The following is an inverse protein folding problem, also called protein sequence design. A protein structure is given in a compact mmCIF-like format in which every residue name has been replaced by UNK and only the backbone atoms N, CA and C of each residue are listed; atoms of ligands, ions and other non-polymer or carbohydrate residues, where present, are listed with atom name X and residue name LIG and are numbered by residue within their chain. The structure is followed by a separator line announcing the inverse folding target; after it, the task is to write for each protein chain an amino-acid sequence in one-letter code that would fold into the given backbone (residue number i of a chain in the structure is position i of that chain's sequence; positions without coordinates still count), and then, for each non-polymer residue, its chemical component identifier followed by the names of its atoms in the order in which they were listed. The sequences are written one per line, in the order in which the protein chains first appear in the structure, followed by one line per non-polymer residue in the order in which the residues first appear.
data_IF_725817954269
#
_entry.id   IF_725817954269
#
_cell.length_a   1.000
_cell.length_b   1.000
_cell.length_c   1.000
_cell.angle_alpha   90.00
_cell.angle_beta   90.00
_cell.angle_gamma   90.00
#
_symmetry.space_group_name_H-M   'P 1'
#
loop_
_entity.id
_entity.type
_entity.pdbx_description
1 polymer ?
#
# COMPACT_ATOMS: atom_id res chain seq x y z
N UNK A 1 -14.12 -30.53 -23.71
CA UNK A 1 -12.50 -29.35 -23.71
C UNK A 1 -13.38 -28.10 -24.09
N UNK A 2 -13.79 -27.89 -24.91
CA UNK A 2 -14.40 -26.91 -25.89
C UNK A 2 -14.31 -25.64 -24.34
N UNK A 3 -15.30 -25.78 -23.64
CA UNK A 3 -15.58 -24.85 -22.63
C UNK A 3 -14.39 -24.72 -22.51
N UNK A 4 -13.47 -25.27 -21.76
CA UNK A 4 -12.70 -24.69 -21.61
C UNK A 4 -11.05 -23.98 -21.88
N UNK A 5 -11.48 -24.17 -23.49
CA UNK A 5 -10.55 -23.27 -24.11
C UNK A 5 -11.21 -22.13 -24.44
N UNK A 6 -12.63 -22.00 -24.68
CA UNK A 6 -13.39 -20.68 -24.67
C UNK A 6 -13.27 -19.51 -23.36
N UNK A 7 -13.33 -20.39 -22.14
CA UNK A 7 -13.35 -19.64 -21.28
C UNK A 7 -11.10 -19.45 -21.16
N UNK A 8 -10.43 -19.93 -21.11
CA UNK A 8 -9.03 -19.53 -21.93
C UNK A 8 -8.90 -18.23 -22.82
N UNK A 9 -9.64 -18.16 -23.97
CA UNK A 9 -9.81 -17.18 -25.05
C UNK A 9 -10.26 -15.99 -24.31
N UNK A 10 -11.49 -16.27 -23.89
CA UNK A 10 -11.62 -15.03 -23.05
C UNK A 10 -11.07 -14.23 -22.09
N UNK A 11 -10.23 -14.87 -21.14
CA UNK A 11 -9.27 -14.73 -20.06
C UNK A 11 -8.18 -13.81 -20.84
N UNK A 12 -7.89 -14.25 -22.06
CA UNK A 12 -6.63 -14.12 -22.97
C UNK A 12 -6.97 -12.43 -23.20
N UNK A 13 -8.29 -12.52 -24.20
CA UNK A 13 -8.17 -11.37 -24.63
C UNK A 13 -8.71 -9.96 -23.42
N UNK A 14 -9.36 -9.96 -22.08
CA UNK A 14 -9.37 -9.43 -20.95
C UNK A 14 -8.42 -9.11 -19.96
N UNK A 15 -6.89 -9.64 -20.59
CA UNK A 15 -5.90 -9.32 -20.05
C UNK A 15 -5.35 -8.43 -20.63
N UNK A 16 -5.42 -7.12 -19.56
CA UNK A 16 -4.53 -5.93 -19.61
C UNK A 16 -2.54 -5.68 -20.24
N UNK A 17 -2.25 -6.94 -19.36
CA UNK A 17 -0.62 -7.02 -19.53
C UNK A 17 -0.16 -8.47 -20.38
N UNK A 18 1.03 -8.38 -20.90
CA UNK A 18 1.69 -10.16 -22.01
C UNK A 18 2.28 -10.48 -20.66
N UNK A 19 2.58 -10.16 -19.66
CA UNK A 19 2.44 -11.28 -18.29
C UNK A 19 1.53 -11.93 -18.23
N UNK A 20 0.10 -11.05 -17.81
CA UNK A 20 -0.87 -12.03 -17.52
C UNK A 20 -1.59 -13.13 -18.85
N UNK A 21 -1.51 -12.71 -19.90
CA UNK A 21 -1.62 -13.34 -21.30
C UNK A 21 -0.74 -14.64 -21.43
N UNK A 22 0.86 -14.45 -21.05
CA UNK A 22 1.56 -15.22 -20.93
C UNK A 22 1.49 -16.41 -19.80
N UNK A 23 0.92 -16.00 -18.39
CA UNK A 23 0.69 -17.14 -17.30
C UNK A 23 -0.51 -17.96 -17.76
N UNK A 24 -1.98 -17.08 -18.52
CA UNK A 24 -3.23 -18.05 -19.15
C UNK A 24 -2.98 -19.56 -19.89
N UNK A 25 -1.92 -18.30 -21.02
CA UNK A 25 -1.25 -20.03 -21.94
C UNK A 25 -0.59 -20.85 -21.15
N UNK A 26 0.55 -20.74 -19.95
CA UNK A 26 1.03 -21.36 -19.47
C UNK A 26 0.22 -22.67 -19.00
N UNK A 27 -1.38 -22.40 -18.78
CA UNK A 27 -2.25 -23.34 -18.11
C UNK A 27 -2.61 -24.45 -19.33
N UNK A 28 -2.49 -23.86 -20.21
CA UNK A 28 -3.03 -24.63 -21.65
C UNK A 28 -1.79 -25.38 -22.16
N UNK A 29 -0.70 -24.94 -21.85
CA UNK A 29 0.03 -25.43 -23.55
C UNK A 29 0.75 -26.61 -23.10
N UNK A 30 0.67 -27.38 -22.00
CA UNK A 30 0.74 -28.64 -21.40
C UNK A 30 0.39 -29.95 -22.09
N UNK A 31 -1.13 -29.35 -22.24
CA UNK A 31 -2.29 -30.68 -22.51
C UNK A 31 -2.63 -30.59 -24.52
N UNK A 32 -2.60 -28.99 -24.45
CA UNK A 32 -3.12 -28.89 -26.27
C UNK A 32 -2.04 -28.32 -26.85
N UNK A 33 -2.03 -29.13 -28.08
CA UNK A 33 -0.91 -28.86 -28.98
C UNK A 33 -1.37 -27.33 -29.53
N UNK A 34 -0.51 -26.41 -30.07
CA UNK A 34 -0.50 -25.42 -30.59
C UNK A 34 -1.78 -24.61 -31.51
N UNK A 35 -1.91 -25.31 -32.93
CA UNK A 35 -2.74 -25.37 -34.06
C UNK A 35 -4.63 -25.60 -33.14
N UNK A 36 -4.51 -26.18 -32.58
CA UNK A 36 -6.06 -26.95 -31.56
C UNK A 36 -6.07 -25.04 -30.55
N UNK A 37 -4.62 -24.42 -30.15
CA UNK A 37 -4.93 -23.27 -29.28
C UNK A 37 -4.84 -22.21 -30.18
N UNK A 38 -4.39 -22.10 -31.78
CA UNK A 38 -4.59 -21.47 -32.25
C UNK A 38 -5.90 -21.04 -33.13
N UNK A 39 -6.62 -22.24 -33.43
CA UNK A 39 -7.69 -22.53 -33.70
C UNK A 39 -8.90 -21.07 -32.95
N UNK A 40 -8.46 -21.09 -31.59
CA UNK A 40 -9.44 -20.21 -30.63
C UNK A 40 -8.44 -18.58 -30.91
N UNK A 41 -7.54 -18.94 -30.58
CA UNK A 41 -6.35 -17.39 -30.38
C UNK A 41 -5.97 -17.37 -31.71
N UNK A 42 -6.51 -16.66 -32.80
CA UNK A 42 -5.92 -16.64 -33.86
C UNK A 42 -4.27 -15.84 -34.52
N UNK A 43 -4.08 -14.86 -33.72
CA UNK A 43 -2.93 -13.87 -33.38
C UNK A 43 -2.03 -14.57 -32.69
N UNK A 44 -1.85 -15.76 -32.05
CA UNK A 44 -1.06 -16.67 -31.15
C UNK A 44 0.28 -16.89 -31.54
N UNK A 45 1.19 -16.46 -31.28
CA UNK A 45 2.58 -16.46 -31.91
C UNK A 45 3.55 -17.64 -31.52
N UNK A 46 4.02 -18.75 -32.50
CA UNK A 46 4.55 -19.50 -32.37
C UNK A 46 5.68 -19.35 -30.72
N UNK A 47 6.19 -18.17 -31.11
CA UNK A 47 6.98 -17.66 -29.65
C UNK A 47 6.63 -17.51 -28.35
N UNK A 48 5.64 -17.06 -28.61
CA UNK A 48 4.43 -17.05 -27.23
C UNK A 48 3.70 -18.11 -26.73
N UNK A 49 3.64 -18.79 -27.74
CA UNK A 49 3.45 -20.48 -26.91
C UNK A 49 4.90 -21.06 -26.70
N UNK A 50 5.53 -21.33 -27.46
CA UNK A 50 7.09 -21.86 -26.88
C UNK A 50 7.64 -21.37 -25.42
N UNK A 51 7.62 -20.12 -25.36
CA UNK A 51 8.19 -19.49 -23.71
C UNK A 51 6.94 -20.09 -22.97
N UNK A 52 5.66 -19.88 -23.24
CA UNK A 52 5.22 -20.03 -21.97
C UNK A 52 5.23 -21.60 -21.63
N UNK A 53 5.06 -22.70 -22.42
CA UNK A 53 5.74 -24.57 -22.74
C UNK A 53 7.08 -24.58 -22.18
N UNK A 54 7.79 -23.67 -22.06
CA UNK A 54 9.21 -23.94 -21.47
C UNK A 54 9.00 -23.13 -20.13
N UNK A 55 8.42 -22.47 -19.39
CA UNK A 55 7.94 -21.62 -18.49
C UNK A 55 7.59 -22.75 -17.45
N UNK A 56 6.21 -23.56 -17.98
CA UNK A 56 5.56 -24.62 -17.11
C UNK A 56 6.21 -25.77 -17.14
N UNK A 57 7.56 -26.10 -18.00
CA UNK A 57 8.21 -27.30 -17.81
C UNK A 57 9.30 -26.72 -16.29
N UNK A 58 9.79 -25.55 -16.96
CA UNK A 58 10.93 -25.37 -15.81
C UNK A 58 10.40 -24.87 -14.39
N UNK A 59 8.91 -24.89 -13.97
CA UNK A 59 8.05 -24.91 -12.72
C UNK A 59 7.82 -26.17 -12.40
N UNK A 60 7.74 -27.01 -12.63
CA UNK A 60 7.44 -28.61 -12.63
C UNK A 60 5.58 -28.31 -11.95
N UNK A 61 5.02 -27.80 -12.47
CA UNK A 61 3.24 -27.95 -11.82
C UNK A 61 3.36 -27.32 -10.99
N UNK A 62 3.36 -26.45 -10.22
CA UNK A 62 2.79 -25.58 -9.26
C UNK A 62 2.05 -24.35 -9.78
N UNK A 63 1.35 -23.67 -10.49
CA UNK A 63 0.27 -22.53 -10.69
C UNK A 63 0.16 -21.85 -10.16
N UNK A 64 0.98 -20.82 -10.09
CA UNK A 64 0.19 -19.57 -8.98
C UNK A 64 -0.67 -19.44 -9.84
N UNK A 65 -1.95 -19.33 -8.94
CA UNK A 65 -3.24 -18.90 -9.04
C UNK A 65 -2.76 -17.38 -9.40
N UNK A 66 -3.98 -16.52 -10.55
CA UNK A 66 -3.44 -15.26 -10.20
C UNK A 66 -3.80 -14.52 -8.62
N UNK A 67 -2.43 -14.34 -8.35
CA UNK A 67 -2.39 -13.54 -7.17
C UNK A 67 -2.35 -12.05 -7.49
N UNK A 68 -3.83 -11.74 -7.34
CA UNK A 68 -4.18 -10.06 -7.31
C UNK A 68 -3.27 -9.77 -6.76
N UNK A 69 -2.81 -8.48 -6.91
CA UNK A 69 -1.34 -8.24 -5.94
C UNK A 69 -2.21 -7.64 -4.95
N UNK A 70 -3.04 -8.10 -3.69
CA UNK A 70 -3.35 -7.79 -2.66
C UNK A 70 -2.39 -7.09 -1.62
N UNK A 71 -2.26 -5.97 -2.13
CA UNK A 71 -1.12 -5.19 -1.11
C UNK A 71 -1.73 -5.92 0.34
N UNK A 72 -0.48 -6.58 0.83
CA UNK A 72 -0.85 -7.14 2.37
C UNK A 72 -0.88 -6.01 3.27
N UNK A 73 -1.86 -5.87 4.23
CA UNK A 73 -1.83 -4.46 5.12
C UNK A 73 -1.23 -5.10 6.13
N UNK A 74 -0.36 -4.65 6.71
CA UNK A 74 0.18 -5.56 8.32
C UNK A 74 -0.34 -4.56 8.99
N UNK A 75 -0.96 -3.82 9.07
CA UNK A 75 -1.69 -2.80 10.31
C UNK A 75 -3.36 -2.96 10.48
N UNK A 76 -3.23 -3.14 11.42
CA UNK A 76 -5.35 -2.63 12.35
C UNK A 76 -5.42 -1.46 11.88
N UNK A 77 -6.18 -1.48 11.19
CA UNK A 77 -6.76 0.05 10.46
C UNK A 77 -7.16 0.84 11.90
N UNK A 78 -7.71 0.55 12.86
CA UNK A 78 -8.45 0.94 14.31
C UNK A 78 -6.83 1.28 15.43
N UNK A 79 -5.78 0.36 14.84
CA UNK A 79 -4.93 1.08 15.65
C UNK A 79 -3.91 2.51 15.31
N UNK A 80 -3.71 2.57 14.03
CA UNK A 80 -3.71 3.67 13.38
C UNK A 80 -4.27 5.11 13.15
N UNK A 81 -6.04 4.72 13.25
CA UNK A 81 -6.38 5.64 13.94
C UNK A 81 -6.65 6.04 14.90
N UNK A 82 -6.37 5.29 16.25
CA UNK A 82 -6.04 5.31 17.62
C UNK A 82 -4.59 6.23 17.88
N UNK A 83 -3.68 6.14 16.92
CA UNK A 83 -2.12 7.13 16.89
C UNK A 83 -2.26 8.33 15.99
N UNK A 84 -3.43 8.23 15.14
CA UNK A 84 -3.84 9.45 14.23
C UNK A 84 -4.87 10.73 15.43
N UNK A 85 -5.28 10.27 16.21
CA UNK A 85 -6.10 10.95 16.98
C UNK A 85 -5.21 11.30 18.44
N UNK A 86 -4.25 10.25 18.58
CA UNK A 86 -3.38 10.73 19.60
C UNK A 86 -2.53 11.96 18.95
N UNK A 87 -2.11 11.47 17.94
CA UNK A 87 -0.88 12.88 17.57
C UNK A 87 -2.02 13.91 17.33
N UNK A 88 -3.17 14.16 16.90
CA UNK A 88 -3.89 15.21 16.66
C UNK A 88 -4.56 16.24 17.62
N UNK A 89 -4.53 15.28 18.92
CA UNK A 89 -4.75 16.16 20.06
C UNK A 89 -3.75 16.92 20.50
N UNK A 90 -4.39 18.15 21.41
CA UNK A 90 -4.11 19.44 21.79
C UNK A 90 -3.14 19.17 22.45
N UNK A 91 -2.84 17.64 23.11
CA UNK A 91 -1.39 17.66 24.05
C UNK A 91 -0.35 17.66 23.22
N UNK A 92 -0.44 17.01 21.88
CA UNK A 92 0.94 16.52 20.74
C UNK A 92 1.28 17.87 19.56
N UNK A 93 -0.08 18.59 19.26
CA UNK A 93 -0.14 19.70 18.67
C UNK A 93 -1.16 20.54 18.19
N UNK A 94 -0.93 21.80 17.71
CA UNK A 94 -1.71 23.48 17.98
C UNK A 94 -1.66 23.89 16.45
N UNK A 95 -3.29 23.91 16.62
CA UNK A 95 -3.51 24.85 15.35
C UNK A 95 -2.97 26.37 14.82
N UNK A 96 -2.22 26.77 14.46
CA UNK A 96 -1.63 28.16 13.99
C UNK A 96 -3.02 28.81 13.49
N UNK A 97 -3.18 29.81 14.39
CA UNK A 97 -4.61 30.98 13.82
C UNK A 97 -4.15 31.79 12.23
N UNK A 98 -2.98 31.35 11.53
CA UNK A 98 -2.72 32.20 10.40
C UNK A 98 -2.08 30.48 9.85
N UNK A 99 -2.25 30.60 7.85
CA UNK A 99 -1.95 29.57 7.45
C UNK A 99 -2.79 28.73 7.27
N UNK A 100 -3.86 28.79 5.64
CA UNK A 100 -4.22 27.07 5.45
C UNK A 100 -3.84 26.19 4.41
N UNK A 101 -4.22 25.18 4.40
CA UNK A 101 -3.77 23.75 3.32
C UNK A 101 -5.24 23.63 3.12
N UNK A 102 -5.52 23.45 1.80
CA UNK A 102 -6.83 23.09 0.86
C UNK A 102 -6.60 21.54 0.52
N UNK A 103 -7.23 20.97 1.42
CA UNK A 103 -7.36 19.18 1.28
C UNK A 103 -8.46 19.44 0.39
N UNK A 104 -8.40 18.05 -0.57
CA UNK A 104 -9.52 17.94 -1.80
C UNK A 104 -9.87 16.02 -1.28
N UNK A 105 -11.26 16.11 -0.89
CA UNK A 105 -11.53 14.85 -0.09
C UNK A 105 -11.81 13.38 -1.71
N UNK A 106 -11.97 13.05 -1.12
CA UNK A 106 -12.57 11.64 -2.68
C UNK A 106 -13.78 11.92 -3.06
N UNK A 107 -14.63 12.23 -2.38
CA UNK A 107 -15.98 13.00 -2.46
C UNK A 107 -15.88 14.39 -3.91
N UNK A 108 -14.82 14.85 -3.94
CA UNK A 108 -14.08 16.69 -4.63
C UNK A 108 -14.43 17.45 -4.06
N UNK A 109 -14.95 17.25 -2.80
CA UNK A 109 -15.06 18.35 -1.83
C UNK A 109 -13.82 18.76 -1.39
N UNK A 110 -13.45 20.63 -1.48
CA UNK A 110 -12.29 21.32 -1.25
C UNK A 110 -12.90 21.53 0.53
N UNK A 111 -12.08 21.33 1.67
CA UNK A 111 -12.04 21.80 2.51
C UNK A 111 -10.65 22.60 3.15
N UNK A 112 -10.64 23.63 3.81
CA UNK A 112 -9.93 24.46 4.50
C UNK A 112 -9.12 23.92 5.94
N UNK A 113 -7.99 23.17 5.87
CA UNK A 113 -7.62 22.69 7.23
C UNK A 113 -6.82 24.26 7.39
N UNK A 114 -6.63 24.16 8.90
CA UNK A 114 -5.40 25.33 9.54
C UNK A 114 -4.33 24.72 9.54
N UNK A 115 -2.97 25.33 9.53
CA UNK A 115 -1.81 24.84 9.72
C UNK A 115 -1.45 24.40 10.84
N UNK A 116 -0.87 23.56 11.18
CA UNK A 116 -0.68 22.69 12.77
C UNK A 116 0.31 22.65 12.56
N UNK A 117 1.18 22.78 13.60
CA UNK A 117 2.46 22.58 14.80
C UNK A 117 2.37 21.33 15.55
N UNK A 118 3.34 20.85 15.58
CA UNK A 118 3.90 19.73 16.67
C UNK A 118 4.89 20.02 17.87
N UNK A 119 4.41 19.85 19.52
CA UNK A 119 5.24 20.49 20.15
C UNK A 119 6.24 19.93 20.46
N UNK A 120 6.32 18.52 19.87
CA UNK A 120 7.39 17.73 20.30
C UNK A 120 7.97 17.31 18.86
N UNK A 121 8.80 16.36 19.10
CA UNK A 121 9.66 15.52 18.08
C UNK A 121 9.14 14.34 17.84
N UNK A 122 9.34 13.84 16.80
CA UNK A 122 8.74 12.63 16.35
C UNK A 122 9.23 11.42 17.17
N UNK A 123 10.24 11.24 17.46
CA UNK A 123 10.34 10.43 18.52
C UNK A 123 10.39 10.49 20.04
N UNK A 124 10.09 11.60 20.22
CA UNK A 124 9.35 11.64 21.73
C UNK A 124 7.71 11.84 21.65
N UNK A 125 7.29 11.91 20.64
CA UNK A 125 5.83 11.54 20.62
C UNK A 125 5.51 9.77 20.27
N UNK A 126 6.22 9.19 20.10
CA UNK A 126 6.12 7.90 19.99
C UNK A 126 6.29 7.01 21.37
N UNK A 127 7.45 7.94 21.95
CA UNK A 127 7.42 7.16 23.63
C UNK A 127 6.29 8.03 24.24
N UNK A 128 5.57 8.93 24.28
CA UNK A 128 4.51 9.58 25.10
C UNK A 128 3.56 8.52 24.94
N UNK A 129 3.14 8.05 23.32
CA UNK A 129 1.92 7.05 22.89
C UNK A 129 1.95 6.18 23.51
N UNK A 130 3.41 5.57 23.45
CA UNK A 130 3.56 3.82 24.32
C UNK A 130 3.31 4.09 25.73
N UNK A 131 3.92 5.28 26.09
CA UNK A 131 3.51 5.45 27.77
C UNK A 131 2.18 5.61 28.06
N UNK A 132 1.31 6.01 27.49
CA UNK A 132 -0.48 6.99 27.45
C UNK A 132 -0.70 5.26 26.91
N UNK A 133 -0.66 4.30 26.13
CA UNK A 133 -1.17 2.83 25.67
C UNK A 133 -1.23 2.24 27.41
N UNK A 134 0.59 1.96 27.99
CA UNK A 134 0.19 1.41 29.37
C UNK A 134 -0.57 2.19 30.41
N UNK A 135 -1.06 3.33 30.28
CA UNK A 135 -1.65 3.60 31.46
C UNK A 135 -3.48 3.51 31.20
N UNK A 136 -3.79 3.54 29.84
CA UNK A 136 -4.49 2.60 29.74
C UNK A 136 -5.16 1.73 29.55
N UNK A 137 -4.31 0.81 29.82
CA UNK A 137 -3.82 -0.88 29.67
C UNK A 137 -4.62 -1.62 27.94
N UNK A 138 -3.80 -0.87 27.51
CA UNK A 138 -4.08 -1.14 25.80
C UNK A 138 -2.76 -1.37 25.41
N UNK A 139 -2.15 -2.02 25.45
CA UNK A 139 -0.78 -2.77 25.64
C UNK A 139 -1.09 -3.75 24.27
N UNK A 140 -2.08 -4.28 23.60
CA UNK A 140 -2.67 -4.74 22.77
C UNK A 140 -2.74 -3.70 21.35
N UNK A 141 -2.32 -2.67 21.23
CA UNK A 141 -1.95 -2.03 20.33
C UNK A 141 -0.45 -2.15 19.24
N UNK A 142 -0.59 -3.05 18.50
CA UNK A 142 0.43 -3.17 18.08
C UNK A 142 1.28 -2.74 16.78
N UNK A 143 1.40 -1.58 17.06
CA UNK A 143 1.94 -0.83 16.12
C UNK A 143 3.54 -0.10 15.66
N UNK A 144 3.94 -0.97 14.82
CA UNK A 144 5.74 -0.85 14.48
C UNK A 144 6.21 0.94 14.67
N UNK A 145 7.03 0.91 15.20
CA UNK A 145 8.01 2.10 15.52
C UNK A 145 7.74 2.94 13.82
N UNK A 146 8.39 1.92 12.64
CA UNK A 146 8.72 2.16 11.68
C UNK A 146 7.32 3.07 10.29
N UNK A 147 6.14 2.07 11.37
CA UNK A 147 4.25 2.69 10.81
C UNK A 147 4.03 4.17 11.50
N UNK A 148 4.51 4.25 12.66
CA UNK A 148 4.12 5.54 13.39
C UNK A 148 5.29 6.59 13.08
N UNK A 149 6.61 6.35 12.60
CA UNK A 149 7.04 7.31 11.78
C UNK A 149 6.83 7.80 10.52
N UNK A 150 6.33 6.51 9.97
CA UNK A 150 5.58 7.39 8.70
C UNK A 150 4.56 7.76 8.72
N UNK A 151 3.58 8.10 9.37
CA UNK A 151 2.41 8.39 9.94
C UNK A 151 3.05 9.91 10.32
N UNK A 152 3.57 10.08 11.10
CA UNK A 152 4.30 11.37 11.35
C UNK A 152 4.82 12.36 10.18
N UNK A 153 5.16 11.27 9.49
CA UNK A 153 5.96 11.87 8.05
C UNK A 153 5.19 12.52 6.62
N UNK A 154 3.70 11.53 6.87
CA UNK A 154 2.62 11.46 6.28
C UNK A 154 2.01 12.93 6.64
N UNK A 155 1.21 13.08 8.00
CA UNK A 155 1.31 14.22 8.42
C UNK A 155 1.71 15.33 8.92
N UNK A 156 1.94 16.25 7.19
CA UNK A 156 2.49 17.00 7.05
C UNK A 156 2.55 18.60 8.81
N UNK A 157 3.07 18.38 9.60
CA UNK A 157 2.87 19.04 10.61
C UNK A 157 4.29 19.97 10.33
N UNK A 158 3.97 21.46 10.80
CA UNK A 158 5.21 22.19 10.93
C UNK A 158 5.70 22.21 12.35
N UNK A 159 7.08 21.95 12.33
CA UNK A 159 7.51 21.26 14.26
C UNK A 159 7.88 23.05 14.61
N UNK A 160 8.01 23.02 15.80
CA UNK A 160 8.21 23.85 16.82
C UNK A 160 9.91 23.85 17.04
N UNK A 161 10.61 24.87 16.14
CA UNK A 161 12.27 24.76 16.10
C UNK A 161 12.52 26.17 17.54
N UNK A 162 13.33 25.58 18.13
CA UNK A 162 13.32 26.57 19.16
C UNK A 162 13.90 27.88 18.36
N UNK A 163 13.45 28.91 19.25
CA UNK A 163 13.42 30.58 18.48
C UNK A 163 14.95 30.87 19.15
N UNK A 164 14.98 30.44 20.50
CA UNK A 164 16.36 30.55 21.09
C UNK A 164 17.58 29.83 20.86
N UNK A 165 18.82 30.66 20.21
CA UNK A 165 20.04 30.16 20.58
C UNK A 165 20.08 30.11 21.92
N UNK A 166 21.14 28.39 22.45
CA UNK A 166 21.35 28.35 24.04
C UNK A 166 22.54 29.19 24.14
N UNK A 167 22.67 30.84 24.44
CA UNK A 167 23.29 31.27 24.45
C UNK A 167 22.92 32.40 25.37
N UNK A 168 22.15 32.23 27.03
CA UNK A 168 22.14 33.12 27.75
C UNK A 168 22.62 32.62 29.28
N UNK A 169 23.82 32.33 29.05
CA UNK A 169 24.70 32.31 30.71
C UNK A 169 24.68 33.50 30.68
N UNK A 170 24.00 34.34 31.37
CA UNK A 170 23.89 35.04 32.21
C UNK A 170 24.88 34.59 33.71
N UNK A 171 25.84 34.83 33.27
CA UNK A 171 26.56 35.25 34.95
C UNK A 171 26.29 35.72 35.98
#
# INVERSE_FOLDING_TARGET
MDHLLSDVQDQYYNAENDRDRHQILAQVVHSIPLRTVQDYIPNLTRYSYSKARKETIRRKTKFKAFSKNRRKVRYRKSDVLLFVEFVTSPLVSVNLPFGETKAKMSSGLKINIPNTVRKYRDHEIILMFRQWLKEINQEDVKISYSTMKRILKTCVASRKVALSCVDYYLA
#
